data_IF_698090312862
#
_entry.id   IF_698090312862
#
_cell.length_a   1.000
_cell.length_b   1.000
_cell.length_c   1.000
_cell.angle_alpha   90.00
_cell.angle_beta   90.00
_cell.angle_gamma   90.00
#
_symmetry.space_group_name_H-M   'P 1'
#
loop_
_entity.id
_entity.type
_entity.pdbx_description
1 polymer ?
#
# COMPACT_ATOMS: atom_id res chain seq x y z
N UNK A 1 -13.91 8.59 -13.88
CA UNK A 1 -12.72 9.09 -12.68
C UNK A 1 -13.84 9.68 -11.72
N UNK A 2 -13.25 9.49 -10.38
CA UNK A 2 -13.80 10.16 -9.10
C UNK A 2 -13.11 11.87 -9.39
N UNK A 3 -14.07 12.43 -8.41
CA UNK A 3 -13.74 13.86 -8.01
C UNK A 3 -12.67 13.65 -6.78
N UNK A 4 -11.81 13.82 -6.51
CA UNK A 4 -11.08 13.78 -5.32
C UNK A 4 -10.28 15.22 -4.77
N UNK A 5 -10.54 15.68 -3.24
CA UNK A 5 -10.11 17.45 -2.83
C UNK A 5 -9.18 16.46 -2.12
N UNK A 6 -7.97 17.71 -2.02
CA UNK A 6 -7.28 17.61 -0.53
C UNK A 6 -7.69 17.74 0.57
N UNK A 7 -7.52 16.98 1.37
CA UNK A 7 -8.17 16.75 2.70
C UNK A 7 -6.83 16.47 3.63
N UNK A 8 -7.33 17.92 4.41
CA UNK A 8 -6.28 18.17 6.03
C UNK A 8 -5.77 17.12 6.77
N UNK A 9 -4.43 16.52 6.86
CA UNK A 9 -4.55 15.69 7.66
C UNK A 9 -4.34 15.45 9.06
N UNK A 10 -4.02 16.96 9.37
CA UNK A 10 -4.56 16.79 11.06
C UNK A 10 -5.76 17.30 11.24
N UNK A 11 -6.77 16.97 10.35
CA UNK A 11 -8.42 16.75 10.44
C UNK A 11 -8.90 15.38 10.21
N UNK A 12 -7.99 14.78 9.85
CA UNK A 12 -8.48 13.34 9.38
C UNK A 12 -9.01 12.26 10.96
N UNK A 13 -10.19 11.81 10.97
CA UNK A 13 -10.03 10.82 11.91
C UNK A 13 -10.38 9.22 11.04
N UNK A 14 -9.21 8.44 11.86
CA UNK A 14 -9.26 7.82 11.15
C UNK A 14 -8.89 6.22 12.38
N UNK A 15 -9.31 5.02 12.16
CA UNK A 15 -8.96 3.86 13.49
C UNK A 15 -7.78 3.52 12.32
N UNK A 16 -6.53 3.80 12.44
CA UNK A 16 -5.70 2.57 11.12
C UNK A 16 -5.45 0.97 12.12
N UNK A 17 -6.00 1.11 13.25
CA UNK A 17 -6.55 -0.81 13.21
C UNK A 17 -6.94 -1.31 13.03
N UNK A 18 -8.21 -0.77 12.46
CA UNK A 18 -9.55 -1.27 11.70
C UNK A 18 -9.15 -1.34 9.89
N UNK A 19 -8.86 0.08 9.73
CA UNK A 19 -8.79 0.62 8.58
C UNK A 19 -7.43 -0.40 7.90
N UNK A 20 -6.91 -0.78 8.43
CA UNK A 20 -5.42 -1.29 7.68
C UNK A 20 -6.08 -2.91 7.96
N UNK A 21 -5.89 -3.02 9.17
CA UNK A 21 -6.04 -4.42 9.42
C UNK A 21 -7.07 -5.40 9.30
N UNK A 22 -8.85 -4.77 9.12
CA UNK A 22 -9.43 -5.49 9.16
C UNK A 22 -10.34 -4.98 7.34
N UNK A 23 -10.40 -3.36 7.46
CA UNK A 23 -11.01 -3.33 5.81
C UNK A 23 -9.66 -3.26 4.55
N UNK A 24 -8.87 -3.41 4.62
CA UNK A 24 -7.41 -3.63 4.19
C UNK A 24 -7.22 -2.17 2.98
N UNK A 25 -5.96 -2.33 2.56
CA UNK A 25 -5.67 -1.40 1.87
C UNK A 25 -5.01 -1.42 0.50
N UNK A 26 -4.86 -0.71 -0.53
CA UNK A 26 -4.01 -1.48 -2.24
C UNK A 26 -2.72 -0.35 -1.97
N UNK A 27 -1.45 -0.70 -1.70
CA UNK A 27 -0.52 -0.33 -2.17
C UNK A 27 -0.17 -0.21 -3.77
N UNK A 28 -0.45 1.32 -4.56
CA UNK A 28 -0.45 1.15 -5.54
C UNK A 28 1.31 2.08 -6.06
N UNK A 29 2.14 1.77 -7.05
CA UNK A 29 3.16 1.93 -7.43
C UNK A 29 3.69 1.87 -8.90
N UNK A 30 4.18 2.73 -9.78
CA UNK A 30 5.15 2.83 -10.72
C UNK A 30 4.90 4.32 -11.39
N UNK A 31 4.37 4.47 -12.88
CA UNK A 31 4.34 5.66 -13.24
C UNK A 31 3.29 5.56 -14.48
N UNK A 32 2.79 6.50 -15.60
CA UNK A 32 2.14 6.96 -15.97
C UNK A 32 2.32 5.53 -17.71
N UNK A 33 3.29 4.83 -17.44
CA UNK A 33 3.62 3.97 -18.20
C UNK A 33 3.37 2.64 -18.19
N UNK A 34 3.21 2.43 -16.76
CA UNK A 34 2.78 0.79 -15.88
C UNK A 34 3.07 1.32 -14.34
N UNK A 35 1.50 0.58 -14.40
CA UNK A 35 1.83 0.40 -12.33
C UNK A 35 1.07 -1.02 -11.73
N UNK A 36 1.22 -1.31 -10.91
CA UNK A 36 0.78 -2.70 -10.30
C UNK A 36 0.44 -1.89 -9.10
N UNK A 37 -0.97 -2.73 -8.54
CA UNK A 37 -1.48 -2.86 -7.04
C UNK A 37 -1.38 -3.93 -6.35
N UNK A 38 -1.37 -4.09 -4.76
CA UNK A 38 -1.31 -5.48 -4.28
C UNK A 38 -2.03 -4.84 -2.86
N UNK A 39 -2.88 -5.87 -2.03
CA UNK A 39 -3.81 -5.74 -0.90
C UNK A 39 -2.70 -5.63 0.04
N UNK A 40 -2.56 -4.91 0.80
CA UNK A 40 -1.78 -5.02 2.10
C UNK A 40 -2.80 -5.16 3.40
N UNK A 41 -2.97 -6.10 4.68
CA UNK A 41 -3.62 -5.70 5.92
C UNK A 41 -2.26 -5.33 7.08
N UNK A 42 -1.02 -5.16 6.31
CA UNK A 42 -0.03 -5.04 7.80
C UNK A 42 0.36 -3.28 7.16
N UNK A 43 0.64 -2.61 8.48
CA UNK A 43 0.91 -1.41 7.87
C UNK A 43 0.47 -0.23 9.57
N UNK A 44 0.66 0.58 8.89
CA UNK A 44 0.51 1.62 10.12
C UNK A 44 0.93 3.27 9.71
N UNK A 45 0.25 4.23 10.25
CA UNK A 45 0.93 5.66 10.27
C UNK A 45 1.23 5.99 11.52
N UNK A 46 2.03 7.54 11.68
CA UNK A 46 2.91 7.46 12.61
C UNK A 46 3.51 9.02 12.16
N UNK A 47 4.21 9.22 13.31
CA UNK A 47 5.27 10.75 12.99
C UNK A 47 6.48 9.64 12.91
N UNK A 48 8.04 10.11 12.24
CA UNK A 48 9.10 9.84 12.04
C UNK A 48 9.90 10.91 11.42
N UNK A 49 11.14 10.82 12.18
CA UNK A 49 12.25 11.88 11.37
C UNK A 49 11.60 13.99 10.85
N UNK A 50 9.98 13.87 11.87
CA UNK A 50 9.52 15.22 12.09
C UNK A 50 8.65 15.03 10.79
N UNK A 51 8.18 14.10 10.46
CA UNK A 51 7.11 13.90 9.49
C UNK A 51 6.37 12.71 9.60
N UNK A 52 4.69 13.44 8.98
CA UNK A 52 3.72 12.20 8.53
C UNK A 52 4.11 11.07 8.04
N UNK A 53 4.33 9.90 8.06
CA UNK A 53 4.34 8.64 7.62
C UNK A 53 3.61 7.56 7.42
N UNK A 54 3.68 6.81 6.78
CA UNK A 54 2.90 5.58 6.45
C UNK A 54 4.15 4.25 6.81
N UNK A 55 3.76 3.68 7.37
CA UNK A 55 4.52 2.09 7.32
C UNK A 55 4.08 1.04 6.45
N UNK A 56 4.92 0.43 5.65
CA UNK A 56 4.15 -0.32 4.88
C UNK A 56 5.20 -1.91 4.50
N UNK A 57 4.80 -3.11 4.47
CA UNK A 57 5.49 -4.11 4.51
C UNK A 57 4.96 -4.89 3.35
N UNK A 58 6.05 -5.19 2.57
CA UNK A 58 6.17 -6.02 1.19
C UNK A 58 7.34 -6.98 1.18
N UNK A 59 5.96 -8.10 0.72
CA UNK A 59 7.06 -9.15 0.76
C UNK A 59 8.30 -9.27 -0.41
N UNK A 60 9.30 -9.77 -0.58
CA UNK A 60 9.92 -9.47 -1.65
C UNK A 60 9.67 -10.50 -2.62
N UNK A 61 8.62 -11.10 -2.67
CA UNK A 61 7.92 -12.24 -3.63
C UNK A 61 7.19 -10.98 -5.22
N UNK A 62 6.16 -10.21 -3.88
CA UNK A 62 5.45 -9.27 -4.91
C UNK A 62 6.18 -8.41 -6.04
N UNK A 63 4.95 -8.69 -7.15
CA UNK A 63 5.32 -7.94 -7.97
C UNK A 63 5.32 -6.17 -7.48
N UNK A 64 4.36 -6.23 -7.27
CA UNK A 64 4.89 -4.26 -6.80
C UNK A 64 5.86 -4.00 -5.76
N UNK A 65 6.72 -4.88 -5.48
CA UNK A 65 8.09 -4.64 -4.69
C UNK A 65 8.85 -3.84 -5.89
N UNK A 66 8.48 -4.29 -7.25
CA UNK A 66 9.60 -3.76 -8.42
C UNK A 66 9.20 -2.63 -8.48
N UNK A 67 8.38 -2.37 -8.45
CA UNK A 67 7.78 -0.94 -8.87
C UNK A 67 7.76 -0.10 -7.52
N UNK A 68 7.79 -0.44 -6.32
CA UNK A 68 8.39 0.77 -5.47
C UNK A 68 10.27 0.89 -5.19
N UNK A 69 10.37 -0.12 -5.59
CA UNK A 69 12.20 -0.34 -5.29
C UNK A 69 12.49 0.37 -7.04
N UNK A 70 11.97 1.04 -7.95
CA UNK A 70 12.26 1.33 -9.13
C UNK A 70 11.69 2.93 -9.27
N UNK A 71 10.92 3.43 -8.06
CA UNK A 71 9.97 4.38 -8.12
C UNK A 71 10.72 5.61 -6.62
N UNK A 72 10.46 6.18 -6.90
CA UNK A 72 10.52 7.26 -5.55
C UNK A 72 8.97 7.44 -4.61
N UNK A 73 7.56 7.14 -5.41
CA UNK A 73 6.38 7.36 -4.68
C UNK A 73 5.57 6.23 -4.90
N UNK A 74 4.99 5.94 -3.75
CA UNK A 74 3.53 4.94 -4.06
C UNK A 74 2.41 5.88 -3.39
N UNK A 75 1.51 5.14 -3.64
CA UNK A 75 0.16 5.35 -2.96
C UNK A 75 -0.59 4.29 -1.83
N UNK A 76 -1.45 4.63 -0.67
CA UNK A 76 -2.45 3.61 -0.16
C UNK A 76 -3.97 3.90 -0.47
N UNK A 77 -4.37 3.40 -0.90
CA UNK A 77 -5.75 3.62 -1.48
C UNK A 77 -6.43 2.66 -0.35
N UNK A 78 -7.65 3.15 0.14
CA UNK A 78 -9.10 2.47 0.98
C UNK A 78 -9.94 2.16 0.07
N UNK A 79 -10.78 1.89 0.32
CA UNK A 79 -11.82 1.26 -0.51
C UNK A 79 -13.25 1.05 1.01
N UNK A 80 -14.23 1.41 0.03
CA UNK A 80 -16.02 0.96 0.58
C UNK A 80 -15.86 -0.54 0.86
N UNK A 81 -16.67 -1.20 2.19
CA UNK A 81 -16.41 -2.72 2.29
C UNK A 81 -17.07 -3.12 1.15
N UNK A 82 -17.99 -3.11 -0.01
CA UNK A 82 -18.37 -3.25 -1.02
C UNK A 82 -17.73 -3.54 -2.19
N UNK A 83 -15.67 -3.37 -1.87
CA UNK A 83 -14.97 -3.67 -2.88
C UNK A 83 -14.48 -4.53 -2.42
N UNK A 84 -14.46 -5.41 -0.81
CA UNK A 84 -13.66 -6.20 -0.41
C UNK A 84 -13.42 -7.90 -1.06
N UNK A 85 -14.37 -7.68 -2.11
CA UNK A 85 -14.20 -8.92 -3.44
C UNK A 85 -12.77 -8.61 -4.27
N UNK A 86 -13.10 -7.39 -4.49
CA UNK A 86 -11.81 -7.22 -5.98
C UNK A 86 -10.52 -7.00 -4.81
N UNK A 87 -10.18 -6.43 -3.50
CA UNK A 87 -9.15 -6.36 -2.87
C UNK A 87 -9.13 -8.13 -2.69
N UNK A 88 -9.51 -8.93 -1.96
CA UNK A 88 -9.14 -10.42 -2.21
C UNK A 88 -8.39 -10.39 -3.40
N UNK A 89 -9.22 -10.53 -4.63
CA UNK A 89 -8.94 -10.58 -5.91
C UNK A 89 -7.47 -10.20 -6.41
N UNK A 90 -7.61 -8.73 -5.75
CA UNK A 90 -6.26 -8.19 -6.53
C UNK A 90 -5.00 -8.33 -5.32
N UNK A 91 -5.16 -8.88 -3.95
CA UNK A 91 -4.13 -10.27 -3.25
C UNK A 91 -3.48 -10.91 -3.32
N UNK A 92 -4.93 -12.03 -4.55
CA UNK A 92 -4.45 -13.64 -4.23
C UNK A 92 -3.53 -13.46 -5.83
N UNK A 93 -4.05 -12.37 -7.08
CA UNK A 93 -3.00 -12.72 -8.31
C UNK A 93 -1.90 -12.09 -8.13
N UNK A 94 -0.98 -12.31 -9.14
CA UNK A 94 0.06 -11.37 -9.34
C UNK A 94 -0.06 -10.57 -11.15
N UNK A 95 0.30 -9.71 -11.16
CA UNK A 95 0.57 -8.21 -12.00
C UNK A 95 1.12 -9.01 -13.06
N UNK A 96 2.33 -10.07 -12.83
CA UNK A 96 3.22 -10.67 -14.06
C UNK A 96 2.50 -11.53 -14.67
N UNK A 97 1.12 -12.52 -14.27
CA UNK A 97 0.35 -13.43 -14.84
C UNK A 97 -0.85 -12.54 -15.83
N UNK A 98 -1.34 -11.47 -15.18
CA UNK A 98 -2.37 -10.89 -15.72
C UNK A 98 -2.89 -9.73 -15.50
N UNK A 99 -3.93 -9.03 -16.11
CA UNK A 99 -4.11 -7.50 -15.93
C UNK A 99 -5.12 -7.34 -15.10
N UNK A 100 -4.52 -7.58 -13.63
CA UNK A 100 -5.28 -7.94 -12.15
C UNK A 100 -6.63 -6.41 -12.38
N UNK A 101 -5.78 -4.96 -12.52
CA UNK A 101 -6.40 -3.76 -12.08
C UNK A 101 -7.58 -3.93 -13.11
N UNK A 102 -7.46 -4.24 -14.15
CA UNK A 102 -8.61 -4.25 -15.36
C UNK A 102 -10.08 -5.42 -15.11
N UNK A 103 -9.11 -6.61 -15.04
CA UNK A 103 -10.29 -7.75 -14.09
C UNK A 103 -10.79 -7.96 -12.79
N UNK A 104 -10.43 -6.62 -11.74
CA UNK A 104 -10.92 -6.09 -10.68
C UNK A 104 -12.01 -5.33 -11.65
N UNK A 105 -11.95 -4.65 -12.46
CA UNK A 105 -12.60 -3.78 -13.16
C UNK A 105 -12.19 -2.72 -12.26
N UNK A 106 -11.05 -1.86 -11.72
CA UNK A 106 -10.78 -1.09 -11.19
C UNK A 106 -10.45 0.02 -12.37
N UNK A 107 -9.70 1.05 -11.85
CA UNK A 107 -8.66 2.28 -12.68
C UNK A 107 -8.02 3.00 -12.42
N UNK A 108 -6.96 3.18 -13.09
CA UNK A 108 -5.86 4.03 -12.14
C UNK A 108 -6.10 5.43 -12.97
N UNK A 109 -5.90 6.30 -11.55
CA UNK A 109 -5.54 7.70 -11.83
C UNK A 109 -4.64 8.05 -10.95
N UNK A 110 -4.01 9.25 -11.26
CA UNK A 110 -2.46 10.09 -11.32
C UNK A 110 -2.55 11.35 -10.08
N UNK A 111 -1.86 11.26 -9.54
CA UNK A 111 -1.84 12.87 -8.41
C UNK A 111 -0.43 12.69 -8.68
N UNK A 112 -0.17 13.94 -9.19
CA UNK A 112 1.52 14.66 -9.79
C UNK A 112 2.52 13.08 -10.36
N UNK A 113 1.63 12.45 -11.18
CA UNK A 113 2.82 11.47 -11.12
C UNK A 113 2.45 10.12 -10.48
N UNK A 114 1.63 10.17 -9.65
CA UNK A 114 1.92 8.97 -8.48
C UNK A 114 0.75 8.34 -8.43
N UNK A 115 0.46 7.01 -9.26
CA UNK A 115 -0.40 5.97 -9.41
C UNK A 115 -1.50 5.89 -8.17
N UNK A 116 -2.59 5.61 -8.00
CA UNK A 116 -3.60 5.58 -7.12
C UNK A 116 -5.14 4.59 -7.96
N UNK A 117 -5.80 3.64 -6.66
CA UNK A 117 -6.87 3.60 -7.57
C UNK A 117 -8.08 4.08 -7.85
N UNK A 118 -8.57 4.71 -8.45
CA UNK A 118 -9.99 6.19 -8.55
C UNK A 118 -10.77 5.37 -7.66
N UNK A 119 -10.85 4.16 -7.63
CA UNK A 119 -12.21 3.63 -7.08
C UNK A 119 -12.30 3.86 -5.44
N UNK A 120 -11.42 3.89 -4.96
CA UNK A 120 -11.17 4.53 -3.40
C UNK A 120 -11.56 5.95 -2.93
N UNK A 121 -11.99 6.13 -1.62
CA UNK A 121 -12.76 6.80 -1.00
C UNK A 121 -11.61 8.04 -0.26
N UNK A 122 -10.19 7.29 0.17
CA UNK A 122 -9.92 7.61 0.65
C UNK A 122 -7.93 7.72 0.05
N UNK A 123 -7.09 8.05 -0.33
CA UNK A 123 -5.76 8.24 -0.58
C UNK A 123 -5.18 9.10 0.21
N UNK A 124 -3.53 8.29 0.59
CA UNK A 124 -2.46 8.88 0.74
C UNK A 124 -1.16 8.69 -0.20
N UNK A 125 -0.98 9.80 -0.84
CA UNK A 125 0.13 10.42 -1.93
C UNK A 125 1.26 9.93 -1.28
N UNK A 126 2.69 9.06 -1.07
CA UNK A 126 3.48 8.96 -0.64
C UNK A 126 4.79 8.98 -1.06
N UNK A 127 6.17 9.66 -0.36
CA UNK A 127 7.14 9.73 -0.78
C UNK A 127 8.16 8.65 -0.42
N UNK A 128 8.43 7.74 -0.55
CA UNK A 128 9.83 6.53 0.26
C UNK A 128 10.61 7.29 0.74
N UNK A 129 11.08 6.86 1.43
CA UNK A 129 12.20 7.88 2.79
C UNK A 129 12.77 6.77 2.86
N UNK A 130 12.65 5.30 3.44
CA UNK A 130 13.61 4.20 3.46
C UNK A 130 13.15 2.96 3.56
N UNK A 131 13.77 1.86 3.42
CA UNK A 131 13.72 0.46 3.02
C UNK A 131 14.82 -0.04 4.10
N UNK A 132 13.62 -1.08 4.83
CA UNK A 132 14.50 -2.29 5.47
C UNK A 132 13.88 -3.54 5.57
N UNK A 133 14.70 -4.16 4.99
CA UNK A 133 14.77 -5.73 4.72
C UNK A 133 14.56 -6.62 5.96
N UNK A 134 14.00 -7.06 6.30
CA UNK A 134 13.54 -7.92 7.36
C UNK A 134 14.69 -9.30 7.51
N UNK A 135 15.46 -9.86 8.29
CA UNK A 135 16.18 -10.82 8.52
C UNK A 135 15.54 -11.77 9.95
N UNK A 136 15.76 -12.94 9.67
CA UNK A 136 15.61 -14.00 10.29
C UNK A 136 15.83 -14.17 11.77
N UNK A 137 16.92 -13.50 11.98
CA UNK A 137 18.03 -12.80 13.40
C UNK A 137 17.07 -11.46 14.09
N UNK A 138 16.70 -10.80 13.23
CA UNK A 138 15.59 -9.98 14.03
C UNK A 138 14.26 -10.06 14.79
N UNK A 139 13.74 -11.56 14.75
CA UNK A 139 12.75 -11.94 15.84
C UNK A 139 13.02 -12.38 17.14
N UNK A 140 12.43 -11.18 17.94
CA UNK A 140 12.72 -11.83 19.46
C UNK A 140 11.68 -13.11 19.82
N UNK A 141 10.46 -12.69 19.12
CA UNK A 141 9.57 -13.89 19.67
C UNK A 141 9.65 -15.13 18.39
N UNK A 142 10.07 -16.34 18.52
CA UNK A 142 10.70 -17.19 17.83
C UNK A 142 9.35 -17.77 16.95
N UNK A 143 8.25 -17.53 17.72
CA UNK A 143 6.77 -17.82 16.61
C UNK A 143 6.48 -16.88 15.72
N UNK A 144 7.18 -15.74 15.34
CA UNK A 144 6.86 -14.89 14.29
C UNK A 144 6.93 -15.38 13.13
N UNK A 145 8.34 -16.29 13.12
CA UNK A 145 9.03 -16.59 11.88
C UNK A 145 8.15 -18.39 11.83
N UNK A 146 8.26 -18.72 12.65
CA UNK A 146 7.68 -20.29 12.32
C UNK A 146 5.91 -19.77 11.78
N UNK A 147 5.06 -18.94 12.14
CA UNK A 147 3.61 -18.54 11.99
C UNK A 147 3.64 -18.05 10.85
N UNK A 148 4.50 -16.92 10.43
CA UNK A 148 4.41 -15.77 9.04
C UNK A 148 5.32 -15.93 7.96
N UNK A 149 6.82 -16.58 8.61
CA UNK A 149 7.74 -16.70 7.43
C UNK A 149 8.05 -18.06 6.98
N UNK A 150 7.59 -19.01 7.33
CA UNK A 150 8.10 -20.64 7.51
C UNK A 150 8.50 -20.92 6.31
N UNK A 151 8.09 -20.23 4.83
CA UNK A 151 8.81 -20.57 3.37
C UNK A 151 9.88 -19.76 3.37
N UNK A 152 10.51 -19.07 4.36
CA UNK A 152 11.41 -17.52 4.21
C UNK A 152 11.27 -16.41 3.26
N UNK A 153 10.03 -16.49 3.20
CA UNK A 153 9.50 -15.13 1.93
C UNK A 153 9.27 -14.30 3.15
N UNK A 154 10.22 -13.26 3.60
CA UNK A 154 10.26 -12.03 4.45
C UNK A 154 9.46 -10.82 3.85
N UNK A 155 9.37 -10.06 4.49
CA UNK A 155 8.87 -8.59 4.22
C UNK A 155 9.93 -7.38 4.01
N UNK A 156 9.69 -6.56 2.98
CA UNK A 156 10.49 -5.64 3.21
C UNK A 156 10.03 -4.09 4.08
N UNK A 157 10.02 -3.80 5.30
CA UNK A 157 9.68 -2.33 5.45
C UNK A 157 10.23 -1.12 4.94
N UNK A 158 9.09 -0.23 4.76
CA UNK A 158 9.09 1.12 3.67
C UNK A 158 8.79 1.89 4.64
N UNK A 159 9.18 3.06 4.92
CA UNK A 159 8.96 4.42 5.44
C UNK A 159 8.64 5.33 4.27
N UNK A 160 6.89 5.67 4.17
CA UNK A 160 7.21 7.12 3.18
C UNK A 160 6.68 8.18 3.80
N UNK A 161 6.56 10.02 3.11
CA UNK A 161 6.27 10.27 4.03
C UNK A 161 4.88 10.48 3.50
N UNK A 162 3.78 10.99 3.66
CA UNK A 162 2.85 11.41 3.29
C UNK A 162 3.05 12.72 2.82
N UNK A 163 2.45 12.98 1.40
CA UNK A 163 3.07 14.14 0.75
C UNK A 163 1.31 14.78 0.69
N UNK A 164 0.42 13.92 0.84
CA UNK A 164 -1.04 14.72 0.47
C UNK A 164 -1.69 13.61 0.79
N UNK A 165 -3.22 14.05 1.24
CA UNK A 165 -4.12 13.17 1.42
C UNK A 165 -5.17 13.71 0.32
N UNK A 166 -6.00 12.53 -0.33
CA UNK A 166 -6.99 12.70 -0.71
C UNK A 166 -8.44 11.76 -0.72
N UNK A 167 -9.74 12.74 -0.51
CA UNK A 167 -11.15 12.70 -0.46
C UNK A 167 -11.76 12.63 -1.09
N UNK A 168 -12.96 11.80 -1.08
CA UNK A 168 -14.05 12.07 -1.90
C UNK A 168 -15.77 12.00 -1.03
#
# INVERSE_FOLDING_TARGET
>A
MHTFQPYPIDLMEMNPFTKIGKEWMLITAGDEKKANTMTASWGGVGVLWGKNVVYIFVRDTRYTKEFIDNGETFSLTFLDESNKGALKYLGAVSGRDENKIENARMHLDYYKGTPYIDEGNLVFICRKLSATKMTPDQFIDSSIESSWYADGNLHTMYVGEILEVLAR
#
